data_IF_270175115333
#
_entry.id   IF_270175115333
#
_cell.length_a   1.000
_cell.length_b   1.000
_cell.length_c   1.000
_cell.angle_alpha   90.00
_cell.angle_beta   90.00
_cell.angle_gamma   90.00
#
_symmetry.space_group_name_H-M   'P 1'
#
loop_
_entity.id
_entity.type
_entity.pdbx_description
1 polymer ?
#
# COMPACT_ATOMS: atom_id res chain seq x y z
N UNK A 1 -10.00 6.28 14.06
CA UNK A 1 -9.59 4.59 14.05
C UNK A 1 -8.22 4.91 13.15
N UNK A 2 -7.50 4.05 13.27
CA UNK A 2 -6.19 4.84 12.47
C UNK A 2 -5.82 3.89 11.17
N UNK A 3 -5.41 4.51 10.35
CA UNK A 3 -5.46 4.09 8.62
C UNK A 3 -4.55 2.56 8.51
N UNK A 4 -3.59 2.03 9.15
CA UNK A 4 -3.13 1.14 9.57
C UNK A 4 -4.47 -0.24 9.84
N UNK A 5 -5.49 0.20 10.93
CA UNK A 5 -6.42 -0.61 11.07
C UNK A 5 -7.42 -0.46 9.83
N UNK A 6 -7.53 0.52 9.32
CA UNK A 6 -8.54 0.20 8.38
C UNK A 6 -7.94 -0.95 6.93
N UNK A 7 -6.71 -0.53 6.65
CA UNK A 7 -6.39 -2.00 5.85
C UNK A 7 -6.95 -3.15 6.07
N UNK A 8 -6.97 -3.10 7.57
CA UNK A 8 -8.01 -4.62 8.31
C UNK A 8 -9.13 -4.49 7.94
N UNK A 9 -9.49 -3.77 7.41
CA UNK A 9 -11.48 -3.75 7.82
C UNK A 9 -11.56 -3.87 6.33
N UNK A 10 -11.24 -3.22 5.51
CA UNK A 10 -11.84 -3.00 3.66
C UNK A 10 -11.10 -4.93 3.20
N UNK A 11 -10.37 -4.96 3.57
CA UNK A 11 -9.96 -6.62 3.28
C UNK A 11 -10.81 -7.85 3.58
N UNK A 12 -12.32 -7.02 4.14
CA UNK A 12 -13.20 -8.73 4.42
C UNK A 12 -14.88 -7.64 3.54
N UNK A 13 -14.98 -6.63 3.26
CA UNK A 13 -15.64 -6.35 2.27
C UNK A 13 -15.48 -7.04 0.99
N UNK A 14 -16.84 -8.00 0.23
CA UNK A 14 -16.97 -8.63 -0.96
C UNK A 14 -16.78 -7.27 -2.19
N UNK A 15 -16.33 -6.70 -2.74
CA UNK A 15 -16.80 -5.82 -4.01
C UNK A 15 -18.23 -5.82 -4.53
N UNK A 16 -18.74 -4.97 -3.91
CA UNK A 16 -20.10 -4.82 -4.16
C UNK A 16 -20.69 -5.43 -6.14
N UNK A 17 -21.09 -6.74 -6.12
CA UNK A 17 -21.56 -7.12 -6.85
C UNK A 17 -21.91 -6.25 -8.49
N UNK A 18 -21.23 -6.11 -9.14
CA UNK A 18 -21.33 -5.65 -10.63
C UNK A 18 -21.97 -7.40 -11.41
N UNK A 19 -23.41 -7.45 -11.31
CA UNK A 19 -23.59 -8.61 -12.14
C UNK A 19 -22.78 -8.71 -13.43
N UNK A 20 -22.03 -9.68 -14.38
CA UNK A 20 -21.81 -10.18 -14.81
C UNK A 20 -22.64 -10.50 -16.03
N UNK A 21 -22.60 -10.10 -16.97
CA UNK A 21 -23.91 -11.62 -17.99
C UNK A 21 -23.33 -12.32 -18.30
N UNK A 22 -23.79 -13.72 -17.41
CA UNK A 22 -24.31 -15.24 -17.80
C UNK A 22 -23.16 -15.78 -19.19
N UNK A 23 -21.60 -15.85 -19.14
CA UNK A 23 -21.40 -16.81 -19.87
C UNK A 23 -20.78 -18.67 -19.29
N UNK A 24 -21.72 -19.30 -20.31
CA UNK A 24 -21.87 -20.55 -20.11
C UNK A 24 -20.55 -21.04 -20.16
N UNK A 25 -19.83 -21.60 -19.35
CA UNK A 25 -18.34 -22.59 -19.71
C UNK A 25 -18.45 -23.23 -19.97
N UNK A 26 -18.15 -23.61 -21.42
CA UNK A 26 -17.95 -25.28 -22.16
C UNK A 26 -17.02 -26.08 -21.23
N UNK A 27 -17.14 -26.59 -19.97
CA UNK A 27 -15.90 -27.40 -19.83
C UNK A 27 -15.71 -29.03 -21.09
N UNK A 28 -14.35 -29.27 -21.46
CA UNK A 28 -13.71 -30.10 -22.33
C UNK A 28 -13.02 -31.11 -21.12
N UNK A 29 -14.02 -32.37 -21.25
CA UNK A 29 -13.73 -33.40 -20.22
C UNK A 29 -12.46 -34.12 -21.25
N UNK A 30 -11.27 -34.60 -21.11
CA UNK A 30 -10.07 -35.22 -21.35
C UNK A 30 -10.03 -36.74 -20.44
N UNK A 31 -10.37 -37.77 -21.22
CA UNK A 31 -10.27 -38.74 -20.10
C UNK A 31 -8.96 -39.62 -20.45
N UNK A 32 -8.77 -40.00 -19.12
CA UNK A 32 -7.37 -41.16 -18.68
C UNK A 32 -6.88 -42.04 -19.66
N UNK A 33 -5.68 -41.81 -20.15
CA UNK A 33 -4.80 -42.73 -20.49
C UNK A 33 -3.71 -43.31 -19.31
N UNK A 34 -4.03 -44.66 -19.31
CA UNK A 34 -3.22 -45.38 -18.59
C UNK A 34 -1.92 -45.94 -19.22
N UNK A 35 -0.45 -45.94 -19.42
CA UNK A 35 0.30 -47.30 -19.44
C UNK A 35 1.73 -46.65 -18.78
N UNK A 36 2.35 -47.65 -17.99
CA UNK A 36 2.90 -48.59 -17.94
C UNK A 36 4.70 -48.62 -17.82
N UNK A 37 5.05 -48.82 -17.04
CA UNK A 37 6.43 -49.00 -16.48
C UNK A 37 7.08 -49.61 -17.37
N UNK A 38 8.78 -49.07 -17.30
CA UNK A 38 9.71 -50.10 -17.62
C UNK A 38 10.94 -50.04 -16.48
N UNK A 39 11.43 -50.80 -15.97
CA UNK A 39 12.47 -51.04 -15.05
C UNK A 39 13.96 -51.31 -16.11
N UNK A 40 14.76 -50.87 -15.36
CA UNK A 40 16.01 -51.58 -16.07
C UNK A 40 17.42 -50.69 -14.92
N UNK A 41 16.97 -51.73 -13.90
CA UNK A 41 18.71 -51.43 -13.09
C UNK A 41 19.74 -52.09 -13.74
N UNK A 42 20.37 -50.90 -13.42
CA UNK A 42 22.12 -51.23 -13.78
C UNK A 42 23.35 -50.94 -12.38
N UNK A 43 23.51 -52.23 -11.99
CA UNK A 43 24.49 -51.77 -11.04
C UNK A 43 26.20 -51.54 -11.35
N UNK A 44 26.46 -50.91 -11.26
CA UNK A 44 27.91 -50.20 -11.07
C UNK A 44 28.50 -50.32 -9.94
N UNK A 45 29.10 -51.28 -9.51
CA UNK A 45 29.92 -50.78 -8.21
C UNK A 45 31.37 -50.06 -8.42
N UNK A 46 31.64 -49.09 -7.91
CA UNK A 46 33.19 -48.24 -7.86
C UNK A 46 33.27 -47.92 -6.24
N UNK A 47 34.10 -48.73 -5.76
CA UNK A 47 35.37 -48.79 -4.51
C UNK A 47 35.90 -47.78 -5.09
N UNK A 48 35.84 -46.58 -4.54
CA UNK A 48 36.84 -45.71 -4.40
C UNK A 48 37.44 -45.13 -2.90
N UNK A 49 38.16 -45.91 -2.29
CA UNK A 49 38.69 -45.40 -0.79
C UNK A 49 39.39 -44.00 -1.42
N UNK A 50 38.56 -43.13 -0.21
CA UNK A 50 39.30 -41.44 0.04
C UNK A 50 39.03 -41.85 1.29
N UNK A 51 40.41 -40.73 2.07
CA UNK A 51 40.85 -40.64 2.97
C UNK A 51 39.95 -39.52 3.76
N UNK A 52 39.23 -39.83 5.17
CA UNK A 52 38.45 -38.97 5.79
C UNK A 52 39.54 -38.11 6.90
N UNK A 53 39.98 -37.04 6.06
CA UNK A 53 40.62 -36.10 6.81
C UNK A 53 39.08 -34.99 8.05
N UNK A 54 39.41 -35.62 8.91
CA UNK A 54 38.69 -35.05 9.85
C UNK A 54 39.24 -33.14 9.94
N UNK A 55 38.37 -32.29 9.56
CA UNK A 55 38.33 -31.19 9.80
C UNK A 55 37.44 -30.88 10.89
N UNK A 56 37.87 -30.75 11.88
CA UNK A 56 37.29 -29.49 12.85
C UNK A 56 36.56 -28.72 12.74
N UNK A 57 35.34 -29.01 12.80
CA UNK A 57 34.28 -27.66 12.63
C UNK A 57 34.75 -26.95 13.88
N UNK A 58 35.46 -25.42 13.49
CA UNK A 58 34.86 -24.63 14.57
C UNK A 58 33.84 -24.42 15.08
N UNK A 59 33.72 -24.66 16.37
CA UNK A 59 31.71 -23.86 16.82
C UNK A 59 31.87 -22.89 16.31
N UNK A 60 30.59 -22.82 15.92
CA UNK A 60 30.23 -21.39 15.21
C UNK A 60 29.88 -20.63 16.74
N UNK A 61 30.53 -19.20 17.30
CA UNK A 61 29.95 -18.50 17.78
C UNK A 61 28.43 -18.31 17.76
N UNK A 62 27.52 -18.82 18.73
CA UNK A 62 26.43 -18.47 18.41
C UNK A 62 26.37 -17.18 18.96
N UNK A 63 25.80 -15.95 17.89
CA UNK A 63 25.72 -14.65 18.23
C UNK A 63 25.28 -14.82 19.24
N UNK A 64 25.13 -13.77 20.43
CA UNK A 64 24.53 -13.64 21.61
C UNK A 64 23.31 -13.02 21.29
N UNK A 65 22.44 -13.47 21.07
CA UNK A 65 20.93 -13.09 20.48
C UNK A 65 20.76 -12.10 21.82
N UNK A 66 21.13 -10.79 21.55
CA UNK A 66 20.94 -9.69 23.02
C UNK A 66 19.46 -9.70 22.79
N UNK A 67 19.01 -9.98 23.85
CA UNK A 67 17.91 -9.95 24.27
C UNK A 67 17.01 -8.24 23.98
N UNK A 68 16.80 -8.61 22.56
CA UNK A 68 16.37 -6.75 21.87
C UNK A 68 15.14 -6.18 22.82
N UNK A 69 15.00 -5.50 23.60
CA UNK A 69 14.85 -4.36 23.92
C UNK A 69 13.37 -4.60 22.84
N UNK A 70 11.83 -4.94 23.31
CA UNK A 70 11.17 -5.45 22.38
C UNK A 70 10.61 -3.55 21.43
N UNK A 71 11.11 -3.02 21.55
CA UNK A 71 11.45 -1.44 20.96
C UNK A 71 12.63 -1.10 20.60
N UNK A 72 13.28 -0.94 19.51
CA UNK A 72 14.48 -0.65 19.53
C UNK A 72 14.09 1.18 19.23
N UNK A 73 14.71 2.17 19.53
CA UNK A 73 14.69 3.51 19.96
C UNK A 73 14.74 3.85 18.86
N UNK A 74 15.65 3.57 17.90
CA UNK A 74 16.91 3.75 16.47
C UNK A 74 15.62 4.30 15.39
N UNK A 75 15.25 2.91 15.45
CA UNK A 75 13.87 2.62 14.48
C UNK A 75 12.88 3.77 14.74
N UNK A 76 12.15 3.70 15.91
CA UNK A 76 11.11 5.16 16.56
C UNK A 76 11.84 6.11 16.10
N UNK A 77 13.00 6.50 15.84
CA UNK A 77 13.08 7.95 15.73
C UNK A 77 13.62 8.24 14.15
N UNK A 78 14.11 7.17 13.77
CA UNK A 78 13.91 6.79 11.95
C UNK A 78 12.17 7.71 11.37
N UNK A 79 11.64 7.01 12.09
CA UNK A 79 10.25 6.98 11.30
C UNK A 79 9.92 8.63 11.98
N UNK A 80 10.23 9.06 13.03
CA UNK A 80 9.83 10.44 13.66
C UNK A 80 10.48 11.35 12.92
N UNK A 81 12.13 11.47 12.12
CA UNK A 81 12.98 12.12 11.50
C UNK A 81 12.25 12.34 10.39
N UNK A 82 11.63 10.97 9.80
CA UNK A 82 11.23 11.27 8.70
C UNK A 82 9.39 12.05 8.02
N UNK A 83 9.34 11.55 9.57
CA UNK A 83 7.65 12.27 9.82
C UNK A 83 7.86 13.84 9.89
N UNK A 84 9.29 14.36 10.68
CA UNK A 84 9.27 15.28 10.43
C UNK A 84 9.90 16.37 9.23
N UNK A 85 10.86 15.24 8.65
CA UNK A 85 11.05 15.80 7.26
C UNK A 85 9.92 16.03 6.03
N UNK A 86 9.16 14.77 5.71
CA UNK A 86 7.88 14.78 5.26
C UNK A 86 6.70 16.41 5.17
N UNK A 87 6.67 16.62 7.10
CA UNK A 87 5.81 18.12 6.98
C UNK A 87 6.78 19.50 6.64
N UNK A 88 7.95 19.02 5.91
CA UNK A 88 8.32 20.46 5.61
C UNK A 88 8.38 20.79 4.15
N UNK A 89 7.80 19.65 3.63
CA UNK A 89 7.96 19.61 2.11
C UNK A 89 6.60 20.49 1.74
N UNK A 90 6.62 21.38 0.76
CA UNK A 90 5.49 22.50 0.33
C UNK A 90 5.00 21.94 -0.32
N UNK A 91 5.92 21.06 -1.89
CA UNK A 91 5.19 20.38 -2.61
C UNK A 91 5.85 19.07 -3.37
N UNK A 92 5.60 18.22 -3.75
CA UNK A 92 6.07 17.13 -4.20
C UNK A 92 5.12 16.78 -5.23
N UNK A 93 6.14 15.33 -6.01
CA UNK A 93 5.04 14.54 -6.89
C UNK A 93 5.84 13.16 -6.58
N UNK A 94 5.07 12.47 -6.38
CA UNK A 94 5.25 10.70 -6.06
C UNK A 94 4.47 9.81 -7.27
N UNK A 95 5.44 9.06 -7.76
CA UNK A 95 4.52 7.55 -8.60
C UNK A 95 5.20 6.74 -7.60
N UNK A 96 4.15 5.78 -7.43
CA UNK A 96 4.08 4.68 -6.31
C UNK A 96 3.61 3.33 -7.23
N UNK A 97 4.15 2.68 -6.99
CA UNK A 97 3.87 0.86 -8.16
C UNK A 97 3.32 0.41 -6.27
N UNK A 98 2.00 0.16 -6.70
CA UNK A 98 1.46 -0.78 -5.40
C UNK A 98 0.91 -2.08 -5.96
N UNK A 99 1.04 -3.09 -4.62
CA UNK A 99 1.15 -4.50 -5.01
C UNK A 99 0.15 -4.69 -3.74
N UNK A 100 -1.00 -5.65 -3.97
CA UNK A 100 -2.41 -5.63 -3.17
C UNK A 100 -2.54 -7.06 -3.40
N UNK A 101 -2.70 -7.68 -1.78
CA UNK A 101 -3.42 -8.99 -2.32
C UNK A 101 -4.89 -8.75 -1.59
N UNK A 102 -5.79 -9.33 -2.16
CA UNK A 102 -7.26 -9.94 -2.06
C UNK A 102 -7.17 -11.08 -1.57
N UNK A 103 -7.86 -11.46 -0.56
CA UNK A 103 -8.49 -12.91 -0.60
C UNK A 103 -10.06 -12.90 -0.90
N UNK A 104 -10.08 -13.76 -1.13
CA UNK A 104 -11.21 -14.67 -1.84
C UNK A 104 -12.29 -15.59 -0.64
N UNK A 105 -13.13 -16.03 -1.46
CA UNK A 105 -14.06 -16.60 -0.07
C UNK A 105 -13.55 -17.85 0.11
N UNK A 106 -12.85 -18.75 -0.38
CA UNK A 106 -12.22 -20.15 -0.57
C UNK A 106 -10.75 -19.66 -0.10
N UNK A 107 -10.09 -18.44 0.65
CA UNK A 107 -8.99 -18.50 0.62
C UNK A 107 -7.68 -18.43 0.07
N UNK A 108 -8.21 -18.10 -1.49
CA UNK A 108 -7.05 -18.14 -2.55
C UNK A 108 -6.63 -16.59 -2.10
N UNK A 109 -5.50 -16.71 -2.52
CA UNK A 109 -4.94 -15.33 -2.65
C UNK A 109 -4.67 -14.42 -4.06
N UNK A 110 -5.74 -13.92 -4.73
CA UNK A 110 -5.47 -12.68 -6.41
C UNK A 110 -4.78 -11.69 -5.53
N UNK A 111 -3.36 -11.46 -6.20
CA UNK A 111 -2.65 -10.24 -5.91
C UNK A 111 -2.56 -9.34 -7.09
N UNK A 112 -3.23 -7.65 -6.72
CA UNK A 112 -3.25 -7.11 -8.30
C UNK A 112 -2.31 -5.67 -7.73
N UNK A 113 -2.15 -5.27 -8.82
CA UNK A 113 -0.82 -4.24 -9.14
C UNK A 113 -1.89 -3.16 -9.34
N UNK A 114 -1.07 -1.70 -9.16
CA UNK A 114 -1.97 -0.67 -9.43
C UNK A 114 -0.59 0.46 -9.49
N UNK A 115 -0.71 1.87 -10.39
CA UNK A 115 0.10 2.44 -10.36
C UNK A 115 -0.61 4.19 -9.69
N UNK A 116 -0.09 4.82 -9.17
CA UNK A 116 -0.56 6.34 -8.02
C UNK A 116 0.35 7.19 -8.72
N UNK A 117 -0.02 8.10 -9.05
CA UNK A 117 1.01 9.32 -9.35
C UNK A 117 0.46 11.06 -8.77
N UNK A 118 0.94 11.30 -7.82
CA UNK A 118 0.41 12.00 -6.63
C UNK A 118 1.17 13.33 -7.41
N UNK A 119 0.46 14.28 -6.88
CA UNK A 119 0.75 15.72 -7.04
C UNK A 119 0.32 16.30 -5.89
N UNK A 120 1.43 17.00 -5.14
CA UNK A 120 1.00 17.55 -3.88
C UNK A 120 1.57 19.06 -3.78
N UNK A 121 0.38 20.44 -3.40
CA UNK A 121 0.93 21.25 -3.07
C UNK A 121 0.25 22.00 -1.92
N UNK A 122 1.01 22.25 -0.61
CA UNK A 122 0.50 22.10 0.72
C UNK A 122 0.20 23.37 0.58
N UNK A 123 -0.96 24.14 1.24
CA UNK A 123 -1.53 22.81 2.52
C UNK A 123 -3.05 22.60 1.31
N UNK A 124 -3.16 22.60 0.34
CA UNK A 124 -4.70 22.75 -0.33
C UNK A 124 -4.39 22.65 -1.42
N UNK A 125 -3.83 21.79 -1.86
CA UNK A 125 -3.49 20.98 -3.26
C UNK A 125 -3.21 19.59 -3.58
N UNK A 126 -4.26 18.86 -3.89
CA UNK A 126 -4.12 17.35 -4.16
C UNK A 126 -4.27 16.67 -5.57
N UNK A 127 -3.36 16.48 -6.35
CA UNK A 127 -4.48 15.42 -7.11
C UNK A 127 -3.14 13.98 -7.56
N UNK A 128 -4.78 13.20 -7.18
CA UNK A 128 -4.23 11.79 -6.96
C UNK A 128 -5.12 11.02 -8.01
N UNK A 129 -4.16 10.32 -9.01
CA UNK A 129 -4.39 9.50 -10.43
C UNK A 129 -3.86 7.63 -10.04
N UNK A 130 -5.19 7.32 -10.07
CA UNK A 130 -5.09 5.70 -9.52
C UNK A 130 -5.63 5.04 -10.93
N UNK A 131 -4.59 3.91 -11.75
CA UNK A 131 -4.20 3.20 -12.63
C UNK A 131 -3.99 1.99 -12.75
N UNK A 132 -5.30 0.97 -12.51
CA UNK A 132 -4.92 -0.31 -12.85
C UNK A 132 -5.55 -1.52 -13.87
N UNK A 133 -5.49 -2.19 -13.87
CA UNK A 133 -6.29 -3.04 -15.44
C UNK A 133 -7.71 -2.74 -15.18
N UNK A 134 -8.68 -2.52 -13.76
CA UNK A 134 -10.12 -2.72 -13.94
C UNK A 134 -10.43 -1.14 -13.81
N UNK A 135 -9.71 -0.10 -13.28
CA UNK A 135 -9.83 1.18 -12.86
C UNK A 135 -8.79 2.22 -13.02
N UNK A 136 -9.34 3.39 -13.43
CA UNK A 136 -8.75 4.51 -13.77
C UNK A 136 -9.93 5.67 -13.07
N UNK A 137 -8.84 6.35 -11.82
CA UNK A 137 -9.80 7.25 -11.07
C UNK A 137 -8.60 8.24 -10.47
N UNK A 138 -9.43 9.47 -10.83
CA UNK A 138 -8.87 10.74 -10.35
C UNK A 138 -9.71 11.58 -9.50
N UNK A 139 -8.63 11.71 -8.58
CA UNK A 139 -9.28 12.91 -7.69
C UNK A 139 -7.73 14.12 -7.36
N UNK A 140 -8.80 15.13 -7.28
CA UNK A 140 -8.49 16.46 -7.46
C UNK A 140 -9.05 17.32 -6.34
N UNK A 141 -8.26 18.18 -5.56
CA UNK A 141 -8.44 18.98 -4.72
C UNK A 141 -7.87 20.61 -5.08
N UNK A 142 -8.94 21.28 -5.18
CA UNK A 142 -8.25 22.79 -6.24
C UNK A 142 -8.09 23.77 -4.64
N UNK A 143 -8.29 23.37 -3.17
CA UNK A 143 -8.42 24.10 -1.89
C UNK A 143 -9.74 24.73 -1.80
N UNK A 144 -11.30 24.09 -2.49
CA UNK A 144 -11.88 24.35 -2.42
C UNK A 144 -13.77 23.52 -2.59
N UNK A 145 -12.52 23.04 -3.73
CA UNK A 145 -13.68 21.77 -4.23
C UNK A 145 -12.58 20.38 -3.76
N UNK A 146 -13.22 19.08 -3.81
CA UNK A 146 -12.57 17.74 -3.97
C UNK A 146 -13.74 17.21 -5.26
N UNK A 147 -12.68 16.89 -6.14
CA UNK A 147 -13.38 15.71 -7.32
C UNK A 147 -13.19 14.18 -7.56
N UNK A 148 -13.96 13.29 -7.88
CA UNK A 148 -13.79 12.14 -7.99
C UNK A 148 -13.87 12.14 -9.36
N UNK A 149 -13.51 11.01 -10.24
CA UNK A 149 -13.91 11.41 -11.62
C UNK A 149 -13.10 9.47 -11.54
N UNK A 150 -14.16 8.86 -11.93
CA UNK A 150 -13.73 7.46 -12.68
C UNK A 150 -14.02 7.32 -13.90
N UNK A 151 -12.38 7.63 -14.82
CA UNK A 151 -12.06 8.05 -16.16
C UNK A 151 -12.90 6.59 -16.73
N UNK A 152 -13.19 5.36 -16.12
CA UNK A 152 -13.37 4.07 -17.39
C UNK A 152 -14.88 4.15 -17.80
N UNK A 153 -15.38 4.88 -16.65
CA UNK A 153 -17.05 4.88 -16.88
C UNK A 153 -17.69 6.17 -17.13
N UNK A 154 -16.66 7.42 -16.92
CA UNK A 154 -16.95 8.55 -17.18
C UNK A 154 -17.76 9.59 -15.96
N UNK A 155 -17.93 8.68 -14.93
CA UNK A 155 -18.66 9.70 -14.02
C UNK A 155 -18.05 10.35 -13.20
N UNK A 156 -18.70 11.45 -12.55
CA UNK A 156 -17.61 11.83 -11.53
C UNK A 156 -18.16 12.85 -10.91
N UNK A 157 -18.39 13.04 -9.51
CA UNK A 157 -18.48 13.81 -8.66
C UNK A 157 -17.39 14.64 -7.75
N UNK A 158 -18.17 16.18 -7.78
CA UNK A 158 -17.47 17.07 -7.26
C UNK A 158 -18.41 17.88 -5.74
N UNK A 159 -17.63 17.87 -4.62
CA UNK A 159 -18.23 18.89 -3.42
C UNK A 159 -17.41 19.43 -2.73
N UNK A 160 -17.94 20.39 -2.00
CA UNK A 160 -17.18 21.39 -1.10
C UNK A 160 -16.08 20.98 -0.50
N UNK A 161 -14.95 21.01 -0.41
CA UNK A 161 -13.72 20.51 0.54
C UNK A 161 -13.73 21.56 2.04
N UNK A 162 -12.92 20.87 2.61
CA UNK A 162 -12.27 21.69 3.84
C UNK A 162 -11.36 22.42 3.73
N UNK A 163 -10.17 23.31 3.91
CA UNK A 163 -9.05 23.61 4.17
C UNK A 163 -8.35 23.31 3.64
N UNK A 164 -7.53 22.35 4.48
CA UNK A 164 -6.39 21.64 4.33
C UNK A 164 -6.65 20.23 3.83
N UNK A 165 -5.03 19.97 3.40
CA UNK A 165 -5.33 18.19 2.62
C UNK A 165 -5.63 16.89 4.23
N UNK A 166 -4.86 17.57 5.06
CA UNK A 166 -5.62 16.14 6.55
C UNK A 166 -6.71 16.16 6.65
N UNK A 167 -7.66 17.56 6.63
CA UNK A 167 -9.09 17.55 6.81
C UNK A 167 -9.78 16.91 5.48
N UNK A 168 -9.68 16.87 4.01
CA UNK A 168 -10.21 16.61 3.26
C UNK A 168 -9.73 14.84 3.60
N UNK A 169 -8.66 14.51 3.78
CA UNK A 169 -8.57 13.07 3.58
C UNK A 169 -9.53 12.32 5.02
N UNK A 170 -9.67 12.62 6.04
CA UNK A 170 -10.61 12.56 6.98
C UNK A 170 -12.59 12.86 6.57
N UNK A 171 -12.31 14.06 5.98
CA UNK A 171 -13.44 14.06 5.55
C UNK A 171 -13.96 12.88 4.17
N UNK A 172 -12.95 12.80 3.43
CA UNK A 172 -13.01 11.84 1.96
C UNK A 172 -13.46 10.64 3.39
N UNK A 173 -12.88 9.89 3.80
CA UNK A 173 -13.26 8.88 4.35
C UNK A 173 -14.58 8.37 5.54
N UNK A 174 -14.77 9.79 6.28
CA UNK A 174 -15.42 9.10 7.00
C UNK A 174 -17.11 9.81 6.23
N UNK A 175 -17.19 10.81 5.60
CA UNK A 175 -18.37 10.99 4.82
C UNK A 175 -18.42 10.49 3.52
N UNK A 176 -18.03 10.05 2.70
CA UNK A 176 -18.08 9.21 1.35
C UNK A 176 -17.60 7.95 1.47
N UNK A 177 -16.83 7.26 2.70
CA UNK A 177 -16.43 6.77 2.28
C UNK A 177 -15.41 6.32 1.23
N UNK A 178 -14.62 7.63 1.04
CA UNK A 178 -13.16 7.24 0.36
C UNK A 178 -12.48 7.91 0.59
N UNK A 179 -11.14 6.23 0.60
CA UNK A 179 -10.14 6.27 1.18
C UNK A 179 -9.08 6.71 -0.04
N UNK A 180 -8.25 7.55 0.08
CA UNK A 180 -7.18 8.01 -0.20
C UNK A 180 -6.21 7.10 -0.23
N UNK A 181 -4.86 7.02 -1.31
CA UNK A 181 -4.13 6.01 -1.10
C UNK A 181 -2.66 6.79 -0.36
N UNK A 182 -1.97 6.41 0.05
CA UNK A 182 -0.98 6.65 1.04
C UNK A 182 -1.21 7.94 1.98
N UNK A 183 -2.41 7.79 2.36
CA UNK A 183 -2.83 8.39 3.64
C UNK A 183 -2.10 8.89 4.95
N UNK A 184 -1.73 7.74 5.02
CA UNK A 184 -0.43 7.41 6.28
C UNK A 184 0.76 8.89 6.52
N UNK A 185 1.37 8.92 4.42
CA UNK A 185 1.98 9.98 4.30
C UNK A 185 1.94 11.56 4.91
N UNK A 186 0.73 11.54 5.17
CA UNK A 186 -0.54 13.12 5.81
C UNK A 186 -0.55 13.27 6.85
N UNK A 187 -0.25 11.76 7.74
CA UNK A 187 -0.89 11.78 9.35
C UNK A 187 0.54 11.58 10.08
N UNK A 188 1.54 10.90 9.35
CA UNK A 188 2.76 10.97 10.32
C UNK A 188 3.38 11.88 11.01
N UNK A 189 3.52 11.88 12.20
CA UNK A 189 3.84 13.44 12.87
C UNK A 189 2.70 14.05 13.80
N UNK A 190 2.08 14.21 13.15
CA UNK A 190 0.35 14.59 13.26
C UNK A 190 -0.12 14.23 14.81
N UNK A 191 -1.56 14.70 15.62
CA UNK A 191 -1.65 13.89 16.64
C UNK A 191 -2.68 12.81 16.48
N UNK A 192 -2.94 12.31 14.79
CA UNK A 192 -3.42 11.25 14.94
C UNK A 192 -2.57 9.93 14.88
N UNK A 193 -1.29 10.12 14.46
CA UNK A 193 -0.06 9.38 13.89
C UNK A 193 0.17 8.06 15.46
N UNK A 194 0.12 7.34 15.07
CA UNK A 194 -0.47 5.50 15.19
C UNK A 194 1.61 5.19 15.95
N UNK A 195 2.27 6.06 16.01
CA UNK A 195 3.98 5.12 16.30
C UNK A 195 3.68 5.76 17.35
N UNK A 196 2.80 5.70 18.47
CA UNK A 196 2.56 5.55 20.22
C UNK A 196 1.96 3.89 20.02
N UNK A 197 1.72 3.65 19.29
CA UNK A 197 1.10 2.23 19.32
C UNK A 197 1.81 1.21 18.63
N UNK A 198 2.89 1.37 18.56
CA UNK A 198 4.30 0.38 18.58
C UNK A 198 4.37 -0.59 19.74
N UNK A 199 4.59 -1.71 19.49
CA UNK A 199 4.60 -2.55 20.44
C UNK A 199 5.74 -3.14 20.19
N UNK A 200 6.45 -3.79 18.96
CA UNK A 200 7.85 -4.27 19.07
C UNK A 200 8.59 -3.11 17.35
N UNK A 201 9.64 -3.13 17.17
CA UNK A 201 10.29 -2.37 16.67
C UNK A 201 11.98 -2.53 16.73
N UNK A 202 12.42 -2.96 15.05
CA UNK A 202 13.49 -3.61 14.60
C UNK A 202 14.20 -2.80 13.98
N UNK A 203 15.56 -2.64 14.09
CA UNK A 203 16.21 -2.04 12.80
C UNK A 203 16.63 -3.67 12.12
N UNK A 204 16.24 -3.52 10.85
CA UNK A 204 16.78 -4.86 10.03
C UNK A 204 17.96 -4.61 9.46
N UNK A 205 18.34 -3.27 9.38
CA UNK A 205 19.85 -2.65 8.56
C UNK A 205 19.78 -2.39 7.35
N UNK A 206 20.87 -1.98 6.75
CA UNK A 206 20.97 -1.71 5.18
C UNK A 206 20.24 -2.24 4.20
N UNK A 207 19.68 -1.26 3.24
CA UNK A 207 19.15 -1.87 2.30
C UNK A 207 18.95 -1.28 1.25
N UNK A 208 18.96 -1.65 -0.17
CA UNK A 208 18.05 -0.93 -1.17
C UNK A 208 16.87 -0.94 -2.00
N UNK A 209 16.38 0.12 -2.33
CA UNK A 209 15.08 0.35 -3.64
C UNK A 209 14.97 0.92 -4.65
N UNK A 210 14.88 0.22 -5.43
CA UNK A 210 15.71 0.99 -6.66
C UNK A 210 16.79 1.75 -7.13
N UNK A 211 17.72 1.22 -6.10
CA UNK A 211 18.98 1.31 -6.31
C UNK A 211 19.67 2.69 -5.74
N UNK A 212 18.71 2.70 -4.51
CA UNK A 212 18.34 4.12 -3.64
C UNK A 212 18.48 3.40 -2.07
N UNK A 213 19.55 3.93 -1.75
CA UNK A 213 20.31 3.13 -0.34
C UNK A 213 19.27 3.31 0.87
N UNK A 214 18.96 2.40 1.28
CA UNK A 214 17.99 2.80 2.73
C UNK A 214 18.70 1.79 3.97
N UNK A 215 18.08 2.62 5.17
CA UNK A 215 17.68 2.01 6.12
C UNK A 215 16.46 0.87 6.00
N UNK A 216 16.40 -0.46 6.56
CA UNK A 216 15.14 -1.16 6.56
C UNK A 216 14.56 -1.33 7.90
N UNK A 217 13.10 -1.16 8.30
CA UNK A 217 12.35 -1.16 9.80
C UNK A 217 11.38 -2.01 9.74
N UNK A 218 11.60 -2.78 11.45
CA UNK A 218 10.26 -3.36 10.98
C UNK A 218 9.51 -3.45 12.21
N UNK A 219 7.88 -3.08 12.45
CA UNK A 219 7.85 -2.73 12.98
C UNK A 219 6.11 -3.48 13.56
N UNK A 220 5.43 -3.90 14.73
CA UNK A 220 4.30 -4.64 14.80
C UNK A 220 3.48 -3.96 15.99
N UNK A 221 2.34 -4.02 15.75
CA UNK A 221 1.07 -2.71 16.32
C UNK A 221 0.10 -3.92 16.15
N UNK A 222 -0.65 -4.18 16.99
CA UNK A 222 -2.25 -4.65 17.38
C UNK A 222 -2.90 -4.67 15.87
N UNK A 223 -2.63 -5.81 15.13
CA UNK A 223 -3.62 -6.24 14.14
C UNK A 223 -2.62 -5.92 13.01
N UNK A 224 -1.60 -6.09 13.02
CA UNK A 224 -0.35 -5.56 12.02
C UNK A 224 0.65 -5.11 12.11
N UNK A 225 1.64 -5.83 11.11
CA UNK A 225 2.79 -5.46 11.00
C UNK A 225 2.85 -5.14 9.49
N UNK A 226 4.45 -4.09 9.97
CA UNK A 226 4.86 -3.08 9.11
C UNK A 226 6.50 -2.79 8.97
N UNK A 227 6.43 -2.82 7.32
CA UNK A 227 7.98 -2.54 6.90
C UNK A 227 8.19 -1.48 6.37
N UNK A 228 9.00 -0.26 6.69
CA UNK A 228 9.72 0.64 5.94
C UNK A 228 10.71 0.51 5.56
N UNK A 229 11.53 1.17 4.45
CA UNK A 229 12.62 1.57 3.68
C UNK A 229 12.61 2.70 3.97
N UNK A 230 13.63 3.69 4.47
CA UNK A 230 14.08 5.04 4.73
C UNK A 230 15.47 5.16 3.64
N UNK A 231 15.05 6.11 2.94
CA UNK A 231 16.35 6.66 2.71
C UNK A 231 17.26 7.13 3.26
N UNK A 232 18.84 6.79 3.13
CA UNK A 232 19.71 7.44 3.88
C UNK A 232 20.05 8.56 3.33
N UNK A 233 20.84 9.69 4.26
CA UNK A 233 21.21 10.58 3.85
C UNK A 233 20.61 12.18 4.33
N UNK A 234 20.52 13.18 3.50
CA UNK A 234 19.68 14.26 3.73
C UNK A 234 18.30 14.35 3.64
N UNK A 235 17.87 13.66 2.98
CA UNK A 235 16.10 13.53 2.47
C UNK A 235 15.96 11.98 2.83
N UNK A 236 15.00 12.10 4.63
CA UNK A 236 14.85 10.71 5.02
C UNK A 236 13.44 10.45 4.50
N UNK A 237 13.63 10.29 3.12
CA UNK A 237 11.95 9.89 2.19
C UNK A 237 11.99 8.34 2.34
N UNK A 238 10.50 8.01 2.41
CA UNK A 238 9.91 6.70 2.77
C UNK A 238 10.45 6.12 1.03
N UNK A 239 11.13 4.72 1.19
CA UNK A 239 11.07 4.48 -0.55
C UNK A 239 10.41 3.48 -0.83
N UNK A 240 9.88 2.61 0.49
CA UNK A 240 8.74 1.03 0.40
C UNK A 240 8.61 1.18 1.67
N UNK A 241 6.86 0.88 1.80
CA UNK A 241 6.08 0.31 2.56
C UNK A 241 5.81 -0.87 2.54
N UNK A 242 5.26 -2.00 3.58
CA UNK A 242 4.90 -3.02 3.19
C UNK A 242 4.02 -2.94 4.41
N UNK A 243 2.46 -3.57 4.48
CA UNK A 243 1.62 -3.88 5.75
C UNK A 243 1.66 -5.29 5.62
N UNK A 244 0.98 -5.76 6.39
CA UNK A 244 0.90 -7.02 6.27
C UNK A 244 -0.49 -7.16 7.58
N UNK A 245 -1.73 -7.76 6.79
CA UNK A 245 -2.48 -7.59 7.83
C UNK A 245 -2.68 -9.08 8.89
N UNK A 246 -3.06 -8.79 9.83
CA UNK A 246 -2.64 -10.00 11.26
C UNK A 246 -4.11 -10.53 11.32
N UNK A 247 -5.37 -10.04 11.38
CA UNK A 247 -6.64 -9.61 11.64
C UNK A 247 -7.11 -11.12 10.65
N UNK A 248 -6.41 -11.30 9.88
CA UNK A 248 -7.00 -12.68 8.76
C UNK A 248 -6.05 -13.22 8.69
N UNK A 249 -6.42 -14.78 8.69
CA UNK A 249 -5.61 -15.93 8.58
C UNK A 249 -5.21 -16.20 7.29
N UNK A 250 -4.83 -15.42 6.50
CA UNK A 250 -4.16 -15.43 4.90
C UNK A 250 -3.10 -14.35 4.82
N UNK A 251 -3.31 -13.47 6.23
CA UNK A 251 -2.45 -12.35 6.22
C UNK A 251 -1.97 -11.63 4.77
N UNK A 252 -2.82 -10.98 4.21
CA UNK A 252 -2.50 -10.33 3.04
C UNK A 252 -2.08 -8.88 3.18
N UNK A 253 -1.22 -8.62 2.13
CA UNK A 253 -0.11 -7.62 1.83
C UNK A 253 -0.37 -6.70 1.10
N UNK A 254 -0.03 -5.62 1.96
CA UNK A 254 -0.11 -4.58 0.50
C UNK A 254 1.49 -3.73 0.60
N UNK A 255 1.84 -3.49 -0.57
CA UNK A 255 3.35 -2.75 -0.75
C UNK A 255 3.21 -1.78 -1.33
N UNK A 256 3.68 -0.88 -1.58
CA UNK A 256 4.07 0.64 -2.02
C UNK A 256 5.25 0.75 -2.23
N UNK A 257 5.49 1.53 -3.82
CA UNK A 257 7.62 1.58 -3.99
C UNK A 257 7.18 3.00 -4.50
N UNK A 258 7.87 3.63 -3.56
CA UNK A 258 7.60 5.42 -3.95
C UNK A 258 8.56 5.85 -4.67
N UNK A 259 8.58 6.36 -5.67
CA UNK A 259 9.85 7.39 -6.21
C UNK A 259 9.45 8.61 -6.16
N UNK A 260 10.44 9.44 -5.63
CA UNK A 260 9.98 10.94 -4.94
C UNK A 260 10.65 12.32 -6.30
N UNK A 261 10.32 13.29 -6.75
CA UNK A 261 10.34 14.23 -7.30
C UNK A 261 10.10 15.36 -6.12
N UNK A 262 10.49 16.16 -5.65
CA UNK A 262 11.21 17.20 -4.15
C UNK A 262 10.68 18.55 -5.20
N UNK A 263 11.02 18.89 -6.68
CA UNK A 263 10.94 20.03 -6.95
C UNK A 263 9.72 20.10 -8.55
N UNK A 264 8.83 19.21 -8.22
CA UNK A 264 7.67 19.11 -9.47
C UNK A 264 7.24 20.74 -9.80
N UNK A 265 7.41 20.69 -11.49
CA UNK A 265 7.08 21.66 -12.16
C UNK A 265 4.98 21.38 -12.90
N UNK A 266 4.11 22.87 -12.22
CA UNK A 266 3.00 22.67 -12.36
C UNK A 266 2.45 24.10 -12.25
N UNK A 267 1.49 24.30 -12.96
CA UNK A 267 0.44 25.66 -12.50
C UNK A 267 -1.28 24.96 -11.80
N UNK A 268 -1.70 26.54 -11.32
CA UNK A 268 -3.19 26.24 -11.12
C UNK A 268 -4.03 25.06 -11.21
N UNK A 269 -4.20 24.87 -12.85
CA UNK A 269 -4.72 23.77 -13.61
C UNK A 269 -4.70 22.26 -13.18
N UNK A 270 -3.46 22.00 -12.97
CA UNK A 270 -2.96 20.62 -12.46
C UNK A 270 -3.75 20.38 -11.64
N UNK A 271 -4.36 20.96 -10.49
CA UNK A 271 -5.48 20.70 -9.81
C UNK A 271 -7.30 21.23 -9.76
N UNK A 272 -7.26 21.71 -10.94
CA UNK A 272 -8.98 22.24 -11.21
C UNK A 272 -9.15 20.76 -12.05
N UNK A 273 -10.61 20.72 -12.07
CA UNK A 273 -11.74 20.13 -13.28
C UNK A 273 -12.11 20.45 -13.55
N UNK A 274 -12.32 20.34 -15.56
CA UNK A 274 -12.64 20.49 -16.07
C UNK A 274 -13.39 19.04 -17.29
N UNK A 275 -14.35 18.85 -16.59
CA UNK A 275 -15.74 18.06 -16.84
C UNK A 275 -15.19 17.88 -18.71
N UNK A 276 -15.36 16.69 -18.91
CA UNK A 276 -15.24 16.57 -20.54
C UNK A 276 -16.54 16.26 -20.72
N UNK A 277 -17.10 17.16 -21.95
CA UNK A 277 -18.78 17.26 -22.48
C UNK A 277 -19.28 15.65 -22.38
N UNK A 278 -19.20 14.51 -22.44
CA UNK A 278 -19.45 13.59 -22.04
C UNK A 278 -19.96 13.24 -20.60
N UNK A 279 -19.05 13.46 -19.80
CA UNK A 279 -18.73 12.83 -18.57
C UNK A 279 -20.32 13.48 -17.60
N UNK A 280 -20.75 12.31 -16.95
CA UNK A 280 -21.29 12.26 -15.79
C UNK A 280 -21.69 12.56 -14.66
N UNK A 281 -22.14 13.82 -13.91
CA UNK A 281 -21.85 14.05 -13.09
C UNK A 281 -23.00 12.94 -11.97
N UNK A 282 -22.62 12.61 -10.72
CA UNK A 282 -22.92 11.60 -10.02
C UNK A 282 -23.39 12.21 -8.66
N UNK A 283 -23.93 12.07 -7.45
CA UNK A 283 -24.12 12.26 -6.02
C UNK A 283 -23.42 11.60 -5.24
N UNK A 284 -22.11 11.85 -4.45
CA UNK A 284 -21.82 10.89 -3.15
C UNK A 284 -22.74 10.45 -2.36
N UNK A 285 -23.33 9.54 -1.43
CA UNK A 285 -24.05 9.45 -0.56
C UNK A 285 -24.36 10.03 0.62
N UNK A 286 -22.67 10.66 0.92
CA UNK A 286 -23.22 11.36 2.06
C UNK A 286 -23.36 12.85 1.33
N UNK A 287 -23.44 13.46 0.36
CA UNK A 287 -24.19 14.60 -0.42
C UNK A 287 -25.60 14.75 -0.01
N UNK A 288 -26.21 13.44 -0.27
CA UNK A 288 -26.91 13.66 -0.01
C UNK A 288 -28.21 13.78 1.61
N UNK A 289 -27.09 13.03 2.45
CA UNK A 289 -27.21 13.42 3.87
C UNK A 289 -27.38 14.83 4.34
N UNK A 290 -26.43 15.94 3.62
CA UNK A 290 -26.36 17.29 4.28
C UNK A 290 -27.60 18.01 3.64
N UNK A 291 -27.99 17.52 2.29
CA UNK A 291 -29.18 18.25 1.18
C UNK A 291 -30.70 18.01 2.05
N UNK A 292 -30.80 16.76 2.83
CA UNK A 292 -32.01 16.38 3.63
C UNK A 292 -31.86 17.14 5.21
N UNK A 293 -30.54 17.37 5.45
CA UNK A 293 -30.49 18.49 6.65
C UNK A 293 -31.02 19.76 6.74
N UNK A 294 -30.54 20.03 5.94
CA UNK A 294 -30.75 21.86 5.51
C UNK A 294 -32.13 22.30 4.63
N UNK A 295 -32.81 21.05 4.61
CA UNK A 295 -34.30 21.07 4.02
C UNK A 295 -34.92 21.39 5.75
N UNK A 296 -35.00 20.90 6.89
CA UNK A 296 -35.68 20.71 7.88
C UNK A 296 -35.35 22.41 8.24
#
# INVERSE_FOLDING_TARGET
MSSLKRFITNSTQPSSSIRQPNQKAVWLSAKSGTLLAMLLAIAGVFLCSSEVTHVQAKTGQTADAKSASAIDPDAVDAVKKMSAYLRTLKSFQITDNVTQDDVLDDGLIVQHESKVDYLTARPNRLRVEVTSDDQHRLYLYDGKNFTVWARLVNYYATVPAPPTIGELIGQADEKYNIELPLYDLYNWGTKDDDVNKIKTAVDVGPSAVEGVTCEHYAFHQEGVDWQIWIQLGEFPLPRRLVITTLTDDARPQHSDTLAWNLAPSFNDGAFAFDPPPDAKRVILEGEKADATEKGK
#
